data_IF_117065922614
#
_entry.id   IF_117065922614
#
_cell.length_a   1.000
_cell.length_b   1.000
_cell.length_c   1.000
_cell.angle_alpha   90.00
_cell.angle_beta   90.00
_cell.angle_gamma   90.00
#
_symmetry.space_group_name_H-M   'P 1'
#
loop_
_entity.id
_entity.type
_entity.pdbx_description
1 polymer ?
#
# COMPACT_ATOMS: atom_id res chain seq x y z
N UNK A 1 -37.59 -1.03 0.69
CA UNK A 1 -36.54 -0.30 1.30
C UNK A 1 -34.91 -0.46 1.61
N UNK A 2 -34.33 -0.77 0.99
CA UNK A 2 -33.21 -1.40 1.56
C UNK A 2 -32.56 -0.02 1.75
N UNK A 3 -31.96 0.60 3.02
CA UNK A 3 -30.91 1.58 3.20
C UNK A 3 -30.11 0.53 3.27
N UNK A 4 -28.76 1.80 2.02
CA UNK A 4 -27.58 1.19 2.26
C UNK A 4 -26.72 1.14 3.96
N UNK A 5 -26.12 0.21 4.01
CA UNK A 5 -24.71 0.27 5.14
C UNK A 5 -24.04 1.86 4.85
N UNK A 6 -23.62 2.18 3.49
CA UNK A 6 -23.20 3.26 3.23
C UNK A 6 -24.08 4.69 3.44
N UNK A 7 -24.93 4.62 3.64
CA UNK A 7 -25.92 5.46 4.14
C UNK A 7 -26.07 6.19 6.12
N UNK A 8 -25.98 4.83 6.57
CA UNK A 8 -25.71 4.62 7.42
C UNK A 8 -24.30 5.26 8.22
N UNK A 9 -23.11 4.23 7.81
CA UNK A 9 -21.96 5.56 7.72
C UNK A 9 -21.62 6.62 7.81
N UNK A 10 -22.33 7.03 6.89
CA UNK A 10 -22.75 8.64 6.41
C UNK A 10 -22.98 9.38 7.57
N UNK A 11 -23.98 8.47 8.29
CA UNK A 11 -25.15 9.84 8.94
C UNK A 11 -24.41 9.74 10.57
N UNK A 12 -23.40 8.53 11.02
CA UNK A 12 -23.12 8.56 12.19
C UNK A 12 -21.94 9.74 12.03
N UNK A 13 -21.47 10.18 11.05
CA UNK A 13 -20.84 10.83 10.42
C UNK A 13 -20.92 12.48 10.93
N UNK A 14 -22.08 12.87 11.20
CA UNK A 14 -22.74 13.89 11.10
C UNK A 14 -23.25 13.93 12.50
N UNK A 15 -22.93 13.56 13.55
CA UNK A 15 -24.12 13.70 14.92
C UNK A 15 -23.01 13.22 15.69
N UNK A 16 -21.84 13.28 16.03
CA UNK A 16 -20.77 12.82 17.10
C UNK A 16 -19.62 13.67 16.84
N UNK A 17 -19.20 14.96 17.42
CA UNK A 17 -18.26 15.49 17.02
C UNK A 17 -17.04 15.13 17.48
N UNK A 18 -16.62 13.79 17.31
CA UNK A 18 -15.61 13.17 16.94
C UNK A 18 -14.81 13.03 16.48
N UNK A 19 -13.14 13.68 15.88
CA UNK A 19 -12.72 13.39 14.39
C UNK A 19 -12.95 12.20 14.11
N UNK A 20 -13.69 11.58 13.15
CA UNK A 20 -13.12 10.36 12.32
C UNK A 20 -11.86 10.05 11.94
N UNK A 21 -11.00 9.03 12.53
CA UNK A 21 -9.99 8.94 11.61
C UNK A 21 -9.57 8.61 10.14
N UNK A 22 -9.60 8.97 9.46
CA UNK A 22 -9.48 9.08 8.02
C UNK A 22 -7.89 8.13 7.22
N UNK A 23 -8.22 7.25 6.31
CA UNK A 23 -7.02 6.63 5.68
C UNK A 23 -7.07 7.80 4.03
N UNK A 24 -6.28 8.05 3.12
CA UNK A 24 -5.48 8.52 2.12
C UNK A 24 -5.03 7.21 1.11
N UNK A 25 -5.99 7.14 0.28
CA UNK A 25 -5.71 6.32 -0.38
C UNK A 25 -4.95 7.26 -1.92
N UNK A 26 -4.16 7.01 -2.52
CA UNK A 26 -3.51 7.86 -3.07
C UNK A 26 -3.13 7.08 -4.35
N UNK A 27 -4.03 7.95 -5.68
CA UNK A 27 -4.54 6.60 -6.78
C UNK A 27 -3.58 7.28 -7.62
N UNK A 28 -2.49 5.79 -8.15
CA UNK A 28 -1.45 6.03 -9.41
C UNK A 28 -1.95 5.50 -10.52
N UNK A 29 -3.09 4.88 -10.59
CA UNK A 29 -4.08 4.93 -11.99
C UNK A 29 -3.68 3.20 -11.74
N UNK A 30 -4.00 2.56 -10.64
CA UNK A 30 -4.28 1.14 -10.72
C UNK A 30 -5.76 0.81 -10.42
N UNK A 31 -5.88 -0.89 -11.01
CA UNK A 31 -7.66 -0.92 -11.05
C UNK A 31 -8.24 -1.58 -9.77
N UNK A 32 -7.78 -1.67 -8.94
CA UNK A 32 -8.15 -1.89 -7.44
C UNK A 32 -8.10 -0.76 -6.03
N UNK A 33 -7.81 0.61 -7.00
CA UNK A 33 -7.78 1.45 -6.01
C UNK A 33 -9.42 1.83 -5.12
N UNK A 34 -10.48 1.44 -5.81
CA UNK A 34 -11.75 1.10 -4.91
C UNK A 34 -11.66 -0.08 -4.47
N UNK A 35 -11.52 -1.28 -4.71
CA UNK A 35 -11.64 -2.16 -3.59
C UNK A 35 -9.92 -2.10 -2.55
N UNK A 36 -9.26 -1.17 -2.06
CA UNK A 36 -8.53 -0.74 -1.22
C UNK A 36 -9.44 -0.03 -0.20
N UNK A 37 -9.74 1.00 -0.61
CA UNK A 37 -10.47 1.96 -0.26
C UNK A 37 -11.85 1.12 0.35
N UNK A 38 -12.55 0.10 -0.30
CA UNK A 38 -13.54 -0.91 0.32
C UNK A 38 -12.80 -1.45 1.59
N UNK A 39 -11.35 -2.29 1.24
CA UNK A 39 -11.15 -3.17 2.65
C UNK A 39 -10.59 -2.24 3.61
N UNK A 40 -9.74 -1.07 3.78
CA UNK A 40 -10.10 -0.02 4.74
C UNK A 40 -11.50 0.50 5.16
N UNK A 41 -12.34 0.85 4.77
CA UNK A 41 -14.21 0.62 5.30
C UNK A 41 -14.49 -0.36 5.63
N UNK A 42 -14.17 -1.80 5.59
CA UNK A 42 -14.68 -3.06 6.21
C UNK A 42 -14.01 -3.09 7.28
N UNK A 43 -12.53 -2.35 7.98
CA UNK A 43 -12.86 -2.13 8.79
C UNK A 43 -12.91 -0.96 10.19
N UNK A 44 -13.91 -0.87 9.31
CA UNK A 44 -14.71 0.72 10.19
C UNK A 44 -14.02 2.10 10.05
N UNK A 45 -13.00 1.90 9.19
CA UNK A 45 -11.83 3.32 9.09
C UNK A 45 -12.38 3.83 7.58
N UNK A 46 -12.66 5.49 7.47
CA UNK A 46 -13.30 6.60 6.54
C UNK A 46 -11.93 6.20 5.58
N UNK A 47 -11.80 5.89 3.84
CA UNK A 47 -11.17 5.81 3.24
C UNK A 47 -11.56 6.99 2.33
N UNK A 48 -10.56 7.93 1.98
CA UNK A 48 -10.68 8.74 0.97
C UNK A 48 -9.56 8.72 0.02
N UNK A 49 -10.45 8.74 -1.55
CA UNK A 49 -9.28 8.36 -2.80
C UNK A 49 -9.58 9.77 -3.12
N UNK A 50 -7.42 9.90 -3.41
CA UNK A 50 -6.95 11.29 -4.38
C UNK A 50 -6.52 10.50 -5.17
N UNK A 51 -6.46 11.80 -6.07
CA UNK A 51 -5.16 11.66 -7.75
C UNK A 51 -3.86 11.65 -6.92
N UNK A 52 -2.50 10.86 -7.83
CA UNK A 52 -1.12 11.68 -7.19
C UNK A 52 -1.40 12.68 -7.46
N UNK A 53 -1.66 13.68 -8.21
CA UNK A 53 -1.56 14.71 -8.17
C UNK A 53 -1.82 15.91 -7.65
N UNK A 54 -2.67 15.68 -6.48
CA UNK A 54 -3.33 16.11 -5.43
C UNK A 54 -1.90 16.84 -4.71
N UNK A 55 -1.40 17.98 -4.29
CA UNK A 55 -0.59 18.67 -3.57
C UNK A 55 -0.41 18.08 -2.14
N UNK A 56 0.59 18.01 -1.94
CA UNK A 56 1.34 18.29 -0.62
C UNK A 56 0.42 18.69 0.31
N UNK A 57 0.37 20.16 0.15
CA UNK A 57 -0.24 20.70 1.56
C UNK A 57 -1.49 20.60 1.40
N UNK A 58 -2.65 20.42 0.63
CA UNK A 58 -4.09 19.67 0.44
C UNK A 58 -4.03 18.54 1.70
N UNK A 59 -2.81 17.34 1.19
CA UNK A 59 -2.93 16.42 2.49
C UNK A 59 -2.27 16.37 3.74
N UNK A 60 -1.24 17.59 3.77
CA UNK A 60 -0.94 18.11 5.28
C UNK A 60 -2.23 18.61 5.69
N UNK A 61 -3.12 19.27 5.24
CA UNK A 61 -4.42 20.11 5.91
C UNK A 61 -5.51 19.13 6.39
N UNK A 62 -5.33 17.62 5.76
CA UNK A 62 -6.70 17.09 6.10
C UNK A 62 -6.34 16.05 7.12
N UNK A 63 -5.41 15.91 7.92
CA UNK A 63 -5.17 14.98 8.64
C UNK A 63 -5.21 13.97 8.93
N UNK A 64 -4.94 13.05 7.96
CA UNK A 64 -5.11 11.24 7.67
C UNK A 64 -4.27 10.82 8.78
N UNK A 65 -4.74 9.84 9.00
CA UNK A 65 -4.05 8.81 9.78
C UNK A 65 -2.93 7.98 8.81
N UNK A 66 -3.12 7.44 8.02
CA UNK A 66 -2.20 7.26 7.31
C UNK A 66 -2.60 7.41 5.60
N UNK A 67 -1.57 6.67 4.89
CA UNK A 67 -1.85 7.13 3.39
C UNK A 67 -1.48 5.81 2.69
N UNK A 68 -2.17 5.15 1.69
CA UNK A 68 -1.76 4.33 1.02
C UNK A 68 -1.53 4.67 -0.43
N UNK A 69 -0.35 4.14 -0.76
CA UNK A 69 -0.23 3.98 -1.98
C UNK A 69 -0.68 3.01 -2.89
N UNK A 70 -1.43 3.24 -4.31
CA UNK A 70 -2.07 2.24 -4.68
C UNK A 70 -1.00 1.50 -6.11
N UNK A 71 -1.25 0.27 -6.58
CA UNK A 71 -1.17 0.18 -7.69
C UNK A 71 -1.14 0.72 -8.38
N UNK A 72 -0.48 0.40 -10.15
CA UNK A 72 -0.65 1.22 -10.97
C UNK A 72 0.29 0.31 -12.94
N UNK A 73 -0.51 0.63 -13.70
CA UNK A 73 0.19 -0.34 -15.22
C UNK A 73 1.47 0.33 -15.12
N UNK A 74 1.86 1.35 -14.99
CA UNK A 74 3.40 1.88 -15.38
C UNK A 74 4.56 1.25 -14.74
N UNK A 75 5.85 1.70 -15.06
CA UNK A 75 6.82 1.28 -14.44
C UNK A 75 7.51 2.56 -13.66
N UNK A 76 8.32 2.75 -12.66
CA UNK A 76 8.89 3.73 -12.17
C UNK A 76 10.08 4.56 -12.80
N UNK A 77 10.30 3.74 -13.98
CA UNK A 77 11.70 4.54 -14.68
C UNK A 77 11.04 5.35 -16.40
N UNK A 78 9.77 5.10 -16.02
CA UNK A 78 8.92 5.98 -17.58
C UNK A 78 9.01 7.16 -16.71
N UNK A 79 9.28 8.58 -17.12
CA UNK A 79 9.05 9.91 -17.21
C UNK A 79 7.82 10.35 -17.12
N UNK A 80 6.90 9.25 -17.70
CA UNK A 80 5.28 10.06 -17.83
C UNK A 80 4.72 9.05 -17.14
N UNK A 81 4.92 8.51 -16.12
CA UNK A 81 4.61 7.72 -14.86
C UNK A 81 4.16 8.42 -13.86
N UNK A 82 3.28 8.12 -13.52
CA UNK A 82 2.20 9.05 -12.06
C UNK A 82 3.63 9.04 -10.93
N UNK A 83 4.17 9.92 -10.84
CA UNK A 83 5.30 9.83 -9.57
C UNK A 83 4.18 10.77 -8.55
N UNK A 84 5.49 11.11 -7.14
CA UNK A 84 5.34 12.04 -6.32
C UNK A 84 6.36 12.40 -5.55
N UNK A 85 5.96 13.42 -5.01
CA UNK A 85 7.58 13.89 -4.21
C UNK A 85 7.69 13.36 -2.62
N UNK A 86 9.13 12.67 -2.87
CA UNK A 86 9.45 12.16 -1.35
C UNK A 86 9.04 12.78 -0.27
N UNK A 87 9.00 13.98 -0.42
CA UNK A 87 8.77 14.77 1.26
C UNK A 87 7.67 14.26 1.75
N UNK A 88 6.32 13.14 1.02
CA UNK A 88 5.51 12.84 1.96
C UNK A 88 5.72 11.69 2.57
N UNK A 89 6.75 10.67 2.67
CA UNK A 89 7.33 9.81 3.33
C UNK A 89 8.14 10.91 4.61
N UNK A 90 7.95 12.16 4.53
CA UNK A 90 8.25 12.39 5.99
C UNK A 90 7.36 13.88 6.89
N UNK A 91 6.62 12.84 6.41
CA UNK A 91 5.47 13.80 6.74
C UNK A 91 4.80 12.85 8.47
N UNK A 92 5.49 11.97 8.64
CA UNK A 92 5.23 11.50 10.01
C UNK A 92 3.98 10.87 10.30
N UNK A 93 3.48 10.56 8.93
CA UNK A 93 2.26 9.74 8.38
C UNK A 93 2.52 8.45 8.65
N UNK A 94 1.84 7.46 8.99
CA UNK A 94 2.04 6.08 8.60
C UNK A 94 1.90 5.46 6.77
N UNK A 95 2.77 5.17 5.96
CA UNK A 95 2.73 5.08 4.76
C UNK A 95 2.78 3.53 4.84
N UNK A 96 1.46 2.98 3.71
CA UNK A 96 1.70 1.63 2.79
C UNK A 96 1.71 1.86 1.72
N UNK A 97 2.61 1.14 1.21
CA UNK A 97 3.12 1.07 -0.73
C UNK A 97 2.60 -0.25 -0.95
N UNK A 98 1.51 -0.40 -2.06
CA UNK A 98 0.73 -1.42 -2.82
C UNK A 98 1.08 -1.68 -4.30
N UNK A 99 1.85 -2.81 -4.92
CA UNK A 99 2.75 -2.95 -5.98
C UNK A 99 3.69 -2.03 -6.78
N UNK A 100 3.07 -1.22 -7.47
CA UNK A 100 3.58 0.30 -8.05
C UNK A 100 4.10 1.06 -7.08
N UNK A 101 3.08 1.56 -5.90
CA UNK A 101 2.89 2.13 -5.14
C UNK A 101 4.11 1.71 -3.74
N UNK A 102 4.48 0.26 -3.66
CA UNK A 102 5.81 -0.46 -3.12
C UNK A 102 7.20 0.04 -3.96
N UNK A 103 6.89 -0.39 -4.90
CA UNK A 103 8.38 0.34 -6.49
C UNK A 103 8.24 1.91 -6.28
N UNK A 104 7.66 2.90 -6.02
CA UNK A 104 7.71 4.37 -6.20
C UNK A 104 8.36 4.61 -4.93
N UNK A 105 7.85 3.73 -3.63
CA UNK A 105 8.90 4.39 -2.22
C UNK A 105 9.74 4.09 -2.30
N UNK A 106 10.52 2.51 -2.71
CA UNK A 106 12.05 2.16 -3.17
C UNK A 106 12.91 3.40 -3.98
N UNK A 107 11.88 3.61 -4.77
CA UNK A 107 12.82 4.47 -5.71
C UNK A 107 12.72 5.83 -5.32
N UNK A 108 11.36 6.61 -4.48
CA UNK A 108 11.56 7.79 -3.50
C UNK A 108 12.75 7.62 -2.86
N UNK A 109 13.18 6.53 -2.25
CA UNK A 109 14.14 6.61 -0.77
C UNK A 109 15.52 5.75 -1.22
N UNK A 110 15.57 5.86 -3.00
CA UNK A 110 17.12 5.59 -3.47
C UNK A 110 17.29 4.27 -3.19
N UNK A 111 16.21 3.61 -2.94
CA UNK A 111 16.34 1.62 -3.15
C UNK A 111 16.31 1.59 -4.92
N UNK A 112 16.74 0.01 -5.31
CA UNK A 112 16.82 -0.42 -6.51
C UNK A 112 15.86 -1.04 -7.06
N UNK A 113 15.27 -0.34 -8.24
CA UNK A 113 14.01 -1.12 -8.76
C UNK A 113 14.73 -1.85 -10.03
N UNK A 114 14.03 -3.12 -10.74
CA UNK A 114 14.48 -3.11 -12.11
C UNK A 114 13.88 -3.74 -12.68
N UNK A 115 13.49 -4.47 -13.88
CA UNK A 115 12.43 -5.28 -14.52
C UNK A 115 13.04 -6.81 -14.06
N UNK A 116 12.05 -7.29 -13.48
CA UNK A 116 12.50 -8.65 -12.97
C UNK A 116 13.08 -9.54 -14.34
N UNK A 117 13.73 -10.92 -14.29
CA UNK A 117 14.11 -11.60 -15.55
C UNK A 117 13.07 -12.49 -15.39
N UNK A 118 12.41 -12.80 -14.46
CA UNK A 118 11.01 -13.58 -14.23
C UNK A 118 9.83 -12.90 -13.85
N UNK A 119 8.82 -12.28 -14.70
CA UNK A 119 7.52 -11.50 -14.02
C UNK A 119 6.78 -12.27 -13.42
N UNK A 120 6.39 -11.85 -12.21
CA UNK A 120 5.48 -12.74 -11.22
C UNK A 120 4.03 -12.33 -11.45
N UNK A 121 3.09 -13.44 -12.35
CA UNK A 121 1.41 -12.93 -12.71
C UNK A 121 0.81 -14.12 -11.39
N UNK A 122 -0.14 -13.72 -11.01
CA UNK A 122 -1.08 -14.75 -10.01
C UNK A 122 -0.80 -15.41 -9.09
N UNK A 123 -0.87 -16.27 -8.24
CA UNK A 123 -0.92 -17.15 -7.19
C UNK A 123 0.83 -17.46 -7.03
N UNK A 124 1.50 -16.92 -5.91
CA UNK A 124 2.63 -16.68 -5.68
C UNK A 124 2.96 -17.22 -4.62
N UNK A 125 3.42 -18.12 -3.82
CA UNK A 125 4.10 -18.42 -2.76
C UNK A 125 5.21 -17.10 -1.78
N UNK A 126 4.71 -17.10 -1.00
CA UNK A 126 5.07 -15.77 -0.10
C UNK A 126 5.83 -16.11 1.63
N UNK A 127 6.73 -15.72 1.50
CA UNK A 127 7.44 -16.05 2.84
C UNK A 127 7.60 -15.19 3.47
N UNK A 128 7.18 -15.16 4.98
CA UNK A 128 7.02 -13.96 6.05
C UNK A 128 8.32 -14.01 6.71
N UNK A 129 9.74 -13.13 6.72
CA UNK A 129 11.14 -12.83 7.16
C UNK A 129 11.13 -12.28 8.47
N UNK A 130 10.19 -11.30 8.47
CA UNK A 130 9.83 -11.00 9.71
C UNK A 130 8.56 -11.02 10.54
N UNK A 131 8.48 -11.74 11.48
CA UNK A 131 7.23 -11.90 12.36
C UNK A 131 6.86 -11.27 13.68
N UNK A 132 7.94 -10.18 13.50
CA UNK A 132 7.94 -8.90 14.32
C UNK A 132 7.07 -8.06 13.82
N UNK A 133 6.73 -8.15 12.23
CA UNK A 133 6.43 -6.97 11.76
C UNK A 133 4.99 -6.26 11.94
N UNK A 134 4.53 -5.30 12.02
CA UNK A 134 3.52 -4.93 12.39
C UNK A 134 2.41 -5.41 11.46
N UNK A 135 2.75 -5.30 10.18
CA UNK A 135 1.88 -5.59 9.09
C UNK A 135 2.03 -7.49 8.67
N UNK A 136 2.12 -8.13 9.37
CA UNK A 136 2.57 -9.55 9.35
C UNK A 136 2.01 -10.47 10.66
N UNK A 137 1.65 -9.14 11.64
CA UNK A 137 1.18 -9.82 13.15
C UNK A 137 -0.08 -10.71 12.59
N UNK A 138 -0.31 -12.28 13.05
CA UNK A 138 -0.77 -13.15 12.46
C UNK A 138 -0.97 -13.92 11.18
N UNK A 139 0.01 -13.07 10.39
CA UNK A 139 0.25 -14.03 8.85
C UNK A 139 1.29 -14.95 9.17
N UNK A 140 0.47 -16.21 8.98
CA UNK A 140 1.78 -17.20 8.39
C UNK A 140 3.05 -17.24 8.42
N UNK A 141 3.74 -17.99 8.60
CA UNK A 141 5.25 -17.67 7.83
C UNK A 141 5.35 -18.04 6.42
N UNK A 142 4.17 -19.16 5.46
CA UNK A 142 4.24 -19.14 4.33
C UNK A 142 2.39 -18.78 4.09
N UNK A 143 2.53 -18.33 2.61
CA UNK A 143 1.05 -17.90 2.33
C UNK A 143 0.99 -17.77 0.76
N UNK A 144 0.01 -18.03 -0.20
CA UNK A 144 -0.41 -17.42 -1.10
C UNK A 144 -0.49 -16.49 -1.14
N UNK A 145 0.15 -15.07 -2.13
CA UNK A 145 -0.51 -13.82 -2.30
C UNK A 145 -0.96 -13.90 -4.38
N UNK A 146 -1.38 -12.77 -4.25
CA UNK A 146 -1.74 -12.21 -5.33
C UNK A 146 -0.53 -11.06 -6.09
N UNK A 147 0.51 -11.66 -7.15
CA UNK A 147 1.40 -11.18 -7.68
C UNK A 147 0.92 -10.52 -9.50
N UNK A 148 1.33 -9.12 -9.32
CA UNK A 148 1.04 -8.80 -10.91
C UNK A 148 1.92 -7.33 -11.45
N UNK A 149 3.27 -8.06 -11.49
CA UNK A 149 4.15 -7.19 -11.52
C UNK A 149 5.38 -7.66 -12.47
N UNK A 150 6.07 -6.73 -13.45
CA UNK A 150 7.30 -6.61 -14.52
C UNK A 150 8.17 -6.25 -13.39
N UNK A 151 8.36 -5.37 -12.89
CA UNK A 151 9.64 -4.39 -12.63
C UNK A 151 9.33 -4.78 -10.80
N UNK A 152 10.50 -5.19 -10.07
CA UNK A 152 10.47 -5.50 -8.58
C UNK A 152 11.66 -4.89 -7.90
N UNK A 153 11.47 -5.00 -6.49
CA UNK A 153 13.04 -4.38 -5.83
C UNK A 153 13.82 -4.96 -5.69
N UNK A 154 15.07 -5.27 -6.20
CA UNK A 154 15.96 -5.80 -6.70
C UNK A 154 17.02 -5.43 -5.25
N UNK A 155 17.11 -3.84 -4.61
CA UNK A 155 17.68 -3.97 -3.28
C UNK A 155 16.75 -2.77 -2.62
N UNK A 156 16.35 -3.21 -1.25
CA UNK A 156 15.48 -2.21 -0.67
C UNK A 156 16.90 -0.91 0.28
N UNK A 157 15.62 0.40 0.37
CA UNK A 157 16.66 1.64 0.43
C UNK A 157 17.23 1.54 1.79
N UNK A 158 18.05 2.33 2.14
CA UNK A 158 19.00 2.25 3.16
C UNK A 158 17.78 3.08 4.05
N UNK A 159 17.73 1.56 5.25
CA UNK A 159 17.17 2.39 6.48
C UNK A 159 15.60 1.17 7.06
N UNK A 160 15.45 0.57 5.12
CA UNK A 160 14.25 -0.41 5.07
C UNK A 160 15.21 -1.78 5.59
N UNK A 161 14.44 -2.56 6.18
CA UNK A 161 14.46 -4.02 6.25
C UNK A 161 13.37 -5.22 5.12
N UNK A 162 14.26 -5.82 4.73
CA UNK A 162 13.39 -6.96 4.24
C UNK A 162 12.34 -7.71 5.34
N UNK A 163 10.94 -8.09 4.99
CA UNK A 163 10.13 -8.57 5.83
C UNK A 163 9.46 -9.75 5.32
N UNK A 164 9.37 -9.75 3.66
CA UNK A 164 9.04 -10.65 2.97
C UNK A 164 9.90 -10.86 1.65
N UNK A 165 9.78 -12.50 1.11
CA UNK A 165 10.06 -12.87 -0.28
C UNK A 165 9.29 -13.19 -0.97
N UNK A 166 9.68 -13.78 -2.35
CA UNK A 166 9.04 -14.44 -3.40
C UNK A 166 10.46 -15.32 -3.62
N UNK A 167 9.85 -16.58 -4.53
CA UNK A 167 11.28 -16.89 -5.10
C UNK A 167 11.97 -16.45 -6.14
N UNK A 168 11.48 -15.48 -6.68
CA UNK A 168 11.84 -14.88 -7.88
C UNK A 168 11.84 -13.26 -7.42
N UNK A 169 11.22 -12.46 -6.14
CA UNK A 169 11.28 -11.12 -5.95
C UNK A 169 11.66 -11.60 -4.42
N UNK A 170 12.81 -11.01 -4.29
CA UNK A 170 13.87 -10.93 -2.94
C UNK A 170 13.40 -9.90 -2.21
N UNK A 171 12.63 -9.19 -2.30
CA UNK A 171 12.41 -7.85 -1.46
C UNK A 171 10.48 -8.17 -2.20
N UNK A 172 9.54 -8.76 -1.78
CA UNK A 172 8.31 -8.79 -2.08
C UNK A 172 7.65 -7.72 -0.89
N UNK A 173 8.52 -7.47 0.21
CA UNK A 173 7.94 -6.58 1.09
C UNK A 173 8.99 -5.74 2.24
N UNK A 174 8.94 -5.00 2.39
CA UNK A 174 9.90 -4.08 3.05
C UNK A 174 8.94 -3.14 4.03
N UNK A 175 9.98 -2.56 5.11
CA UNK A 175 9.46 -1.87 6.11
C UNK A 175 10.70 -1.06 6.98
N UNK A 176 10.37 0.23 6.91
CA UNK A 176 10.95 1.31 7.80
C UNK A 176 10.15 1.33 9.01
N UNK A 177 10.36 0.65 10.09
CA UNK A 177 9.84 1.13 11.47
C UNK A 177 9.75 2.84 11.95
N UNK A 178 10.85 3.03 12.00
CA UNK A 178 11.47 4.61 12.19
C UNK A 178 10.51 5.56 11.61
N UNK A 179 9.88 5.48 10.67
CA UNK A 179 8.97 6.31 9.50
C UNK A 179 7.78 5.55 9.02
N UNK A 180 7.55 4.71 10.31
CA UNK A 180 6.24 3.82 10.07
C UNK A 180 5.97 3.90 8.16
N UNK A 181 6.92 3.29 7.87
CA UNK A 181 6.24 2.99 6.10
C UNK A 181 6.58 1.51 5.46
N UNK A 182 5.85 1.37 5.04
CA UNK A 182 5.64 -0.30 4.86
C UNK A 182 5.26 -0.89 3.44
N UNK A 183 5.52 -2.05 2.90
CA UNK A 183 5.28 -1.51 1.23
C UNK A 183 5.73 -3.12 1.02
N UNK A 184 4.40 -3.71 0.62
CA UNK A 184 4.05 -4.95 -0.28
C UNK A 184 4.16 -4.68 -2.09
N UNK A 185 5.12 -6.15 -2.59
CA UNK A 185 4.76 -5.97 -4.13
C UNK A 185 3.52 -6.64 -4.65
N UNK A 186 2.88 -7.87 -3.83
CA UNK A 186 1.84 -8.05 -4.02
C UNK A 186 0.35 -7.25 -3.69
N UNK A 187 -0.48 -8.17 -3.99
CA UNK A 187 -1.90 -7.53 -3.60
C UNK A 187 -2.75 -7.84 -2.78
N UNK A 188 -2.87 -7.43 -1.46
CA UNK A 188 -3.18 -7.54 0.16
C UNK A 188 -4.87 -8.01 -0.49
N UNK A 189 -5.62 -6.69 -1.35
CA UNK A 189 -6.75 -6.48 -0.95
C UNK A 189 -7.86 -7.29 -2.13
N UNK A 190 -6.84 -7.91 -2.96
CA UNK A 190 -8.08 -8.71 -3.60
C UNK A 190 -8.19 -10.17 -2.95
N UNK A 191 -9.07 -10.83 -3.05
CA UNK A 191 -9.35 -12.30 -2.73
C UNK A 191 -8.56 -13.65 -2.66
N UNK A 192 -7.49 -13.24 -3.89
CA UNK A 192 -6.63 -14.47 -4.07
C UNK A 192 -5.13 -14.31 -3.57
N UNK A 193 -5.40 -12.99 -2.78
CA UNK A 193 -4.20 -13.05 -1.20
C UNK A 193 -5.08 -13.64 -0.12
N UNK A 194 -4.67 -15.01 0.40
CA UNK A 194 -4.58 -15.23 1.58
C UNK A 194 -3.62 -14.14 2.75
N UNK A 195 -4.79 -14.13 3.72
CA UNK A 195 -4.53 -13.00 5.12
C UNK A 195 -4.56 -11.79 4.73
N UNK A 196 -4.93 -11.15 3.80
CA UNK A 196 -4.63 -10.13 2.74
C UNK A 196 -5.46 -8.85 3.82
N UNK A 197 -6.88 -9.54 4.21
CA UNK A 197 -7.46 -9.30 5.88
C UNK A 197 -6.26 -8.65 6.85
N UNK A 198 -5.86 -9.59 7.34
CA UNK A 198 -4.99 -9.43 8.41
C UNK A 198 -3.57 -8.47 8.43
N UNK A 199 -3.49 -7.93 7.17
CA UNK A 199 -2.47 -7.22 6.51
C UNK A 199 -2.68 -5.79 6.89
#
# INVERSE_FOLDING_TARGET
MRSSAASDVYKRQFYGGEFMEKILVLDFGGQYNQLIARRVRDHNVYAEILPYTTPIDEIKSKNYKGIIFTGGPNSVFDMSSPHYTADILDLGIPVLGICYGCQLIAWMAKGEVKTAPVSEYGKIDFNVLNKESKLFKNVPETSVVWMSHTDYISAAPQGFAVIGNTNDCPCAAMENVEKNIYAVQFHPEVTHSQFGNQM
#
